data_IF_886631250671
#
_entry.id   IF_886631250671
#
_cell.length_a   1.000
_cell.length_b   1.000
_cell.length_c   1.000
_cell.angle_alpha   90.00
_cell.angle_beta   90.00
_cell.angle_gamma   90.00
#
_symmetry.space_group_name_H-M   'P 1'
#
loop_
_entity.id
_entity.type
_entity.pdbx_description
1 polymer ?
#
# COMPACT_ATOMS: atom_id res chain seq x y z
N UNK A 1 -17.78 4.96 -7.90
CA UNK A 1 -18.43 3.75 -8.92
C UNK A 1 -19.52 3.46 -8.49
N UNK A 2 -20.39 3.54 -9.87
CA UNK A 2 -22.28 3.25 -10.03
C UNK A 2 -22.37 1.97 -9.73
N UNK A 3 -22.95 1.20 -8.90
CA UNK A 3 -23.53 -0.23 -8.20
C UNK A 3 -24.23 -0.74 -9.31
N UNK A 4 -24.93 -0.12 -10.25
CA UNK A 4 -26.42 -0.61 -10.98
C UNK A 4 -25.87 -1.08 -12.63
N UNK A 5 -24.37 -0.43 -12.56
CA UNK A 5 -23.60 -1.37 -13.64
C UNK A 5 -23.40 -2.93 -13.54
N UNK A 6 -24.21 -3.95 -14.67
CA UNK A 6 -24.14 -5.13 -14.67
C UNK A 6 -22.42 -5.56 -14.09
N UNK A 7 -21.36 -5.55 -14.82
CA UNK A 7 -19.67 -5.18 -14.63
C UNK A 7 -19.61 -5.38 -13.11
N UNK A 8 -20.22 -4.34 -12.22
CA UNK A 8 -20.02 -4.00 -11.06
C UNK A 8 -20.65 -5.22 -9.95
N UNK A 9 -22.16 -5.36 -10.63
CA UNK A 9 -23.27 -6.17 -9.60
C UNK A 9 -22.36 -7.80 -9.83
N UNK A 10 -21.71 -7.63 -11.35
CA UNK A 10 -21.32 -9.45 -11.39
C UNK A 10 -19.47 -9.44 -10.38
N UNK A 11 -19.48 -8.10 -10.41
CA UNK A 11 -17.82 -8.49 -9.29
C UNK A 11 -18.52 -8.16 -8.02
N UNK A 12 -19.47 -7.94 -7.26
CA UNK A 12 -19.92 -8.18 -6.43
C UNK A 12 -20.14 -9.32 -5.94
N UNK A 13 -21.27 -10.15 -6.65
CA UNK A 13 -21.46 -11.43 -6.41
C UNK A 13 -20.05 -12.52 -6.49
N UNK A 14 -19.04 -11.42 -7.52
CA UNK A 14 -17.67 -12.70 -7.07
C UNK A 14 -17.23 -12.29 -6.54
N UNK A 15 -17.16 -11.71 -5.48
CA UNK A 15 -16.43 -11.04 -3.92
C UNK A 15 -17.13 -11.78 -2.89
N UNK A 16 -18.76 -12.26 -3.14
CA UNK A 16 -19.03 -12.36 -2.14
C UNK A 16 -18.99 -14.13 -1.91
N UNK A 17 -19.01 -14.52 -3.24
CA UNK A 17 -18.01 -16.23 -4.00
C UNK A 17 -16.88 -16.29 -2.87
N UNK A 18 -15.97 -15.23 -3.09
CA UNK A 18 -14.63 -15.47 -2.42
C UNK A 18 -15.15 -15.59 -1.08
N UNK A 19 -15.83 -14.81 0.01
CA UNK A 19 -15.64 -14.53 0.87
C UNK A 19 -16.40 -15.96 1.58
N UNK A 20 -17.18 -17.32 0.82
CA UNK A 20 -17.39 -18.12 1.12
C UNK A 20 -16.83 -18.96 0.45
N UNK A 21 -15.75 -19.07 0.31
CA UNK A 21 -14.29 -19.96 -0.43
C UNK A 21 -14.73 -20.42 -1.31
N UNK A 22 -15.51 -19.97 -2.77
CA UNK A 22 -16.05 -20.81 -4.04
C UNK A 22 -15.51 -20.39 -4.55
N UNK A 23 -14.14 -20.30 -5.03
CA UNK A 23 -13.03 -19.62 -5.96
C UNK A 23 -14.03 -20.08 -7.37
N UNK A 24 -14.08 -21.18 -7.92
CA UNK A 24 -14.68 -21.20 -9.23
C UNK A 24 -15.63 -20.38 -9.58
N UNK A 25 -16.90 -20.33 -8.58
CA UNK A 25 -17.80 -19.48 -9.03
C UNK A 25 -17.52 -17.90 -8.77
N UNK A 26 -16.58 -17.32 -8.28
CA UNK A 26 -15.99 -16.35 -8.12
C UNK A 26 -15.70 -15.46 -9.54
N UNK A 27 -14.08 -16.93 -9.81
CA UNK A 27 -13.84 -16.81 -11.35
C UNK A 27 -14.90 -16.54 -12.40
N UNK A 28 -15.65 -17.52 -12.00
CA UNK A 28 -16.67 -17.47 -13.35
C UNK A 28 -17.79 -16.09 -13.11
N UNK A 29 -17.86 -15.78 -12.28
CA UNK A 29 -18.57 -14.53 -12.29
C UNK A 29 -17.50 -13.10 -12.72
N UNK A 30 -16.66 -13.16 -12.64
CA UNK A 30 -15.46 -11.98 -13.24
C UNK A 30 -15.31 -12.35 -14.34
N UNK A 31 -15.03 -13.65 -14.62
CA UNK A 31 -15.00 -13.73 -16.20
C UNK A 31 -16.44 -13.08 -17.15
N UNK A 32 -17.72 -13.73 -16.73
CA UNK A 32 -18.73 -13.00 -17.22
C UNK A 32 -18.92 -11.55 -17.13
N UNK A 33 -18.33 -10.79 -16.18
CA UNK A 33 -17.43 -9.39 -15.99
C UNK A 33 -17.27 -8.92 -16.94
N UNK A 34 -16.13 -9.37 -17.29
CA UNK A 34 -14.89 -8.99 -18.40
C UNK A 34 -15.70 -9.25 -20.06
N UNK A 35 -16.42 -10.23 -19.71
CA UNK A 35 -16.87 -10.64 -21.46
C UNK A 35 -18.04 -9.70 -21.72
N UNK A 36 -18.57 -9.55 -20.76
CA UNK A 36 -19.76 -8.26 -20.89
C UNK A 36 -19.40 -6.77 -20.67
N UNK A 37 -18.29 -6.64 -20.49
CA UNK A 37 -17.74 -5.42 -20.54
C UNK A 37 -18.14 -4.10 -21.71
N UNK A 38 -18.37 -3.44 -21.27
CA UNK A 38 -18.85 -2.01 -22.28
C UNK A 38 -18.09 -1.39 -22.97
N UNK A 39 -17.14 -0.86 -22.00
CA UNK A 39 -16.16 0.00 -22.66
C UNK A 39 -15.18 0.02 -21.36
N UNK A 40 -13.80 0.74 -22.12
CA UNK A 40 -12.73 0.34 -21.18
C UNK A 40 -12.26 0.71 -19.30
N UNK A 41 -13.81 1.61 -18.83
CA UNK A 41 -13.94 1.61 -17.53
C UNK A 41 -14.58 0.20 -17.02
N UNK A 42 -15.53 -0.13 -17.30
CA UNK A 42 -16.07 -1.41 -17.28
C UNK A 42 -14.93 -2.75 -17.17
N UNK A 43 -14.42 -2.66 -18.44
CA UNK A 43 -13.35 -3.46 -18.56
C UNK A 43 -12.11 -3.21 -17.88
N UNK A 44 -11.55 -2.36 -17.21
CA UNK A 44 -10.66 -2.33 -16.03
C UNK A 44 -11.46 -2.73 -14.95
N UNK A 45 -12.60 -2.58 -14.72
CA UNK A 45 -12.95 -3.35 -13.05
C UNK A 45 -12.81 -4.45 -13.23
N UNK A 46 -13.28 -5.20 -14.49
CA UNK A 46 -13.56 -6.62 -14.59
C UNK A 46 -12.27 -7.38 -14.58
N UNK A 47 -10.56 -6.62 -15.12
CA UNK A 47 -10.10 -7.20 -15.63
C UNK A 47 -8.95 -7.02 -14.13
N UNK A 48 -9.66 -6.09 -12.92
CA UNK A 48 -8.88 -6.02 -11.65
C UNK A 48 -9.07 -7.17 -10.89
N UNK A 49 -10.86 -7.55 -10.77
CA UNK A 49 -11.19 -8.88 -10.18
C UNK A 49 -10.57 -10.03 -10.60
N UNK A 50 -10.55 -10.53 -11.79
CA UNK A 50 -10.15 -11.56 -12.23
C UNK A 50 -8.47 -12.06 -12.25
N UNK A 51 -7.43 -10.70 -11.90
CA UNK A 51 -6.48 -10.63 -11.70
C UNK A 51 -6.00 -11.68 -10.18
N UNK A 52 -7.12 -11.81 -9.68
CA UNK A 52 -7.08 -12.38 -8.26
C UNK A 52 -6.92 -14.13 -8.15
N UNK A 53 -7.56 -14.26 -9.32
CA UNK A 53 -8.27 -16.06 -9.55
C UNK A 53 -7.61 -16.36 -11.07
N UNK A 54 -6.05 -16.46 -10.89
CA UNK A 54 -5.61 -16.95 -11.83
C UNK A 54 -4.20 -17.81 -11.36
N UNK A 55 -4.06 -18.92 -12.13
CA UNK A 55 -3.51 -20.23 -11.55
C UNK A 55 -1.59 -19.76 -11.71
N UNK A 56 -1.32 -18.87 -12.08
CA UNK A 56 0.01 -18.27 -11.51
C UNK A 56 0.49 -16.60 -11.77
N UNK A 57 1.49 -16.78 -11.03
CA UNK A 57 1.74 -14.71 -10.83
C UNK A 57 2.45 -14.30 -12.25
N UNK A 58 2.67 -15.08 -13.38
CA UNK A 58 2.49 -14.48 -14.49
C UNK A 58 1.30 -14.14 -15.13
N UNK A 59 0.20 -15.07 -14.87
CA UNK A 59 -1.48 -14.91 -15.52
C UNK A 59 -2.25 -13.62 -14.87
N UNK A 60 -1.66 -13.36 -13.08
CA UNK A 60 -1.91 -12.05 -12.51
C UNK A 60 -0.96 -11.08 -12.78
N UNK A 61 0.02 -11.04 -13.06
CA UNK A 61 1.05 -9.94 -13.65
C UNK A 61 -0.21 -9.21 -15.20
N UNK A 62 -0.34 -9.98 -15.99
CA UNK A 62 -0.89 -10.05 -17.15
C UNK A 62 -2.38 -9.22 -17.15
N UNK A 63 -3.16 -9.80 -16.25
CA UNK A 63 -4.22 -9.40 -15.90
C UNK A 63 -4.22 -8.31 -15.55
N UNK A 64 -3.24 -7.63 -14.34
CA UNK A 64 -3.04 -6.29 -13.76
C UNK A 64 -2.62 -5.56 -14.87
N UNK A 65 -1.60 -6.12 -15.74
CA UNK A 65 -1.21 -5.04 -16.63
C UNK A 65 -2.45 -4.82 -17.98
N UNK A 66 -2.73 -5.60 -17.78
CA UNK A 66 -4.53 -5.27 -18.67
C UNK A 66 -5.18 -4.22 -17.71
N UNK A 67 -5.77 -4.48 -16.70
CA UNK A 67 -6.49 -3.61 -16.04
C UNK A 67 -5.88 -2.11 -15.89
N UNK A 68 -4.48 -1.98 -15.75
CA UNK A 68 -3.89 -0.57 -15.98
C UNK A 68 -3.94 -0.32 -17.40
N UNK A 69 -3.75 -0.77 -18.44
CA UNK A 69 -3.60 -0.15 -19.42
C UNK A 69 -5.31 -0.09 -19.69
N UNK A 70 -6.66 -0.23 -19.49
CA UNK A 70 -7.94 0.13 -19.59
C UNK A 70 -8.11 1.12 -19.08
N UNK A 71 -7.19 1.46 -17.58
CA UNK A 71 -7.74 2.58 -16.94
C UNK A 71 -6.93 4.01 -17.59
N UNK A 72 -5.43 3.78 -18.39
CA UNK A 72 -5.09 4.26 -19.16
C UNK A 72 -5.40 4.95 -20.33
N UNK A 73 -6.66 4.15 -21.04
CA UNK A 73 -7.75 4.52 -22.32
C UNK A 73 -8.91 5.52 -21.56
N UNK A 74 -9.07 5.03 -20.71
CA UNK A 74 -9.72 5.71 -19.51
C UNK A 74 -9.44 7.34 -19.61
N UNK A 75 -8.45 7.59 -18.85
CA UNK A 75 -7.50 8.56 -18.47
C UNK A 75 -8.39 10.13 -17.93
N UNK A 76 -9.61 9.38 -17.35
CA UNK A 76 -10.20 10.80 -17.01
C UNK A 76 -10.12 10.36 -15.30
N UNK A 77 -10.89 11.41 -14.98
CA UNK A 77 -11.13 11.33 -13.10
C UNK A 77 -11.83 9.95 -12.59
N UNK A 78 -12.62 9.25 -13.32
CA UNK A 78 -13.15 7.73 -12.57
C UNK A 78 -12.34 6.29 -12.07
N UNK A 79 -11.22 6.97 -12.88
CA UNK A 79 -10.23 5.85 -12.48
C UNK A 79 -8.93 5.79 -11.97
N UNK A 80 -9.01 7.55 -11.33
CA UNK A 80 -7.84 8.26 -11.01
C UNK A 80 -7.43 7.51 -9.30
N UNK A 81 -8.55 7.05 -9.00
CA UNK A 81 -8.29 6.69 -7.39
C UNK A 81 -8.51 5.20 -7.12
N UNK A 82 -7.77 4.30 -8.73
CA UNK A 82 -7.13 3.30 -8.81
C UNK A 82 -5.78 3.21 -8.91
N UNK A 83 -4.86 3.98 -9.15
CA UNK A 83 -4.29 4.12 -10.14
C UNK A 83 -2.82 3.61 -8.88
N UNK A 84 -3.09 3.91 -7.55
CA UNK A 84 -2.14 3.85 -6.72
C UNK A 84 -2.20 1.86 -6.09
N UNK A 85 -3.33 1.15 -6.07
CA UNK A 85 -3.95 -0.20 -6.43
C UNK A 85 -3.45 -0.83 -7.08
N UNK A 86 -3.35 -0.10 -8.28
CA UNK A 86 -3.14 -1.10 -9.65
C UNK A 86 -1.29 -1.36 -9.82
N UNK A 87 -0.86 -0.27 -9.20
CA UNK A 87 0.41 -0.37 -9.24
C UNK A 87 0.92 -0.98 -7.99
N UNK A 88 0.09 -0.98 -6.88
CA UNK A 88 0.51 -1.99 -5.83
C UNK A 88 0.57 -3.31 -6.27
N UNK A 89 -0.52 -4.04 -7.00
CA UNK A 89 -1.04 -5.29 -7.62
C UNK A 89 -0.25 -5.83 -8.37
N UNK A 90 0.33 -4.61 -9.67
CA UNK A 90 1.81 -4.99 -10.36
C UNK A 90 2.98 -5.31 -9.77
N UNK A 91 3.23 -4.49 -8.99
CA UNK A 91 4.55 -4.39 -7.75
C UNK A 91 4.67 -5.84 -7.22
N UNK A 92 3.43 -6.27 -6.68
CA UNK A 92 3.23 -7.51 -5.80
C UNK A 92 3.79 -8.96 -7.04
N UNK A 93 2.86 -8.81 -8.15
CA UNK A 93 2.94 -9.64 -8.79
C UNK A 93 4.31 -10.29 -9.45
N UNK A 94 5.54 -8.66 -9.63
CA UNK A 94 6.34 -8.26 -9.72
C UNK A 94 7.29 -9.59 -8.54
N UNK A 95 6.77 -8.98 -7.30
CA UNK A 95 7.75 -9.45 -6.67
C UNK A 95 7.62 -11.16 -6.33
N UNK A 96 6.16 -11.48 -6.69
CA UNK A 96 5.97 -12.99 -6.44
C UNK A 96 6.92 -13.43 -7.90
N UNK A 97 6.93 -13.01 -8.98
CA UNK A 97 8.18 -13.31 -9.99
C UNK A 97 9.76 -13.37 -9.50
N UNK A 98 10.03 -12.80 -8.41
CA UNK A 98 11.27 -12.92 -8.21
C UNK A 98 12.00 -11.26 -8.81
N UNK A 99 11.14 -10.64 -9.09
CA UNK A 99 11.68 -9.60 -10.52
C UNK A 99 11.64 -8.36 -9.39
N UNK A 100 12.45 -8.04 -8.02
CA UNK A 100 12.36 -7.20 -7.13
C UNK A 100 12.39 -5.72 -7.38
N UNK A 101 13.60 -5.56 -8.38
CA UNK A 101 13.71 -4.62 -9.04
C UNK A 101 12.40 -3.62 -9.57
N UNK A 102 12.01 -4.36 -10.87
CA UNK A 102 10.84 -4.12 -11.55
C UNK A 102 9.55 -4.05 -10.18
N UNK A 103 9.57 -4.53 -9.45
CA UNK A 103 8.53 -4.37 -8.39
C UNK A 103 8.57 -3.21 -7.37
N UNK A 104 10.09 -2.81 -7.09
CA UNK A 104 10.34 -1.05 -6.57
C UNK A 104 9.84 -0.13 -7.40
N UNK A 105 10.19 -0.38 -8.79
CA UNK A 105 9.43 1.00 -9.81
C UNK A 105 8.03 1.17 -9.94
N UNK A 106 7.21 -0.43 -9.22
CA UNK A 106 5.77 0.13 -9.21
C UNK A 106 5.32 0.40 -8.20
N UNK A 107 5.73 0.17 -6.91
CA UNK A 107 5.40 0.38 -5.83
C UNK A 107 6.18 2.36 -5.61
N UNK A 108 7.03 2.48 -6.57
CA UNK A 108 7.78 3.79 -6.62
C UNK A 108 6.65 4.92 -7.42
N UNK A 109 6.04 4.27 -8.64
CA UNK A 109 4.75 4.86 -9.52
C UNK A 109 3.62 4.92 -8.31
N UNK A 110 3.27 3.94 -7.28
CA UNK A 110 2.23 3.62 -6.50
C UNK A 110 2.30 4.90 -5.68
N UNK A 111 3.28 5.04 -4.99
CA UNK A 111 4.14 6.45 -3.65
C UNK A 111 3.32 7.84 -4.54
N UNK A 112 3.67 7.66 -6.13
CA UNK A 112 3.71 9.24 -6.78
C UNK A 112 1.71 9.22 -6.65
N UNK A 113 1.17 8.47 -6.86
CA UNK A 113 -0.09 8.70 -6.82
C UNK A 113 -0.95 8.28 -5.46
N UNK A 114 0.37 8.29 -4.50
CA UNK A 114 -0.91 7.60 -2.82
C UNK A 114 -1.96 9.26 -2.47
N UNK A 115 -1.37 10.08 -2.44
CA UNK A 115 -2.67 10.83 -2.57
C UNK A 115 -4.40 11.04 -3.28
N UNK A 116 -4.00 9.82 -4.70
CA UNK A 116 -4.96 9.83 -5.69
C UNK A 116 -6.31 8.75 -4.47
N UNK A 117 -5.51 7.81 -3.26
CA UNK A 117 -6.04 7.06 -2.72
C UNK A 117 -7.46 7.44 -2.36
N UNK A 118 -9.02 6.45 -1.58
CA UNK A 118 -9.72 6.86 -1.10
C UNK A 118 -9.51 7.30 0.09
N UNK A 119 -9.80 7.97 1.25
CA UNK A 119 -9.88 7.82 2.48
C UNK A 119 -10.44 6.88 3.27
N UNK A 120 -9.77 6.82 4.43
CA UNK A 120 -10.08 6.00 5.49
C UNK A 120 -9.39 4.85 5.21
N UNK A 121 -10.07 3.41 5.82
CA UNK A 121 -9.20 1.99 6.20
C UNK A 121 -8.71 1.47 4.81
N UNK A 122 -8.91 1.77 3.77
CA UNK A 122 -8.98 1.42 2.21
C UNK A 122 -7.63 1.83 1.81
N UNK A 123 -7.41 3.31 2.20
CA UNK A 123 -6.54 4.34 1.71
C UNK A 123 -5.17 3.68 2.32
N UNK A 124 -5.62 3.71 4.01
CA UNK A 124 -4.73 3.54 4.86
C UNK A 124 -3.44 2.07 4.33
N UNK A 125 -4.64 1.23 4.16
CA UNK A 125 -4.37 -0.18 3.81
C UNK A 125 -3.76 -0.04 2.38
N UNK A 126 -3.87 0.41 1.54
CA UNK A 126 -3.06 0.64 0.30
C UNK A 126 -1.66 1.47 0.64
N UNK A 127 -1.68 2.20 1.27
CA UNK A 127 -0.52 3.48 1.81
C UNK A 127 0.72 2.24 2.57
N UNK A 128 -0.20 1.80 3.63
CA UNK A 128 1.24 0.44 3.85
C UNK A 128 1.79 -0.88 3.05
N UNK A 129 0.86 -1.03 2.11
CA UNK A 129 1.62 -1.56 1.00
C UNK A 129 2.23 -1.33 0.60
N UNK A 130 2.15 0.39 -0.10
CA UNK A 130 3.15 0.91 -1.06
C UNK A 130 4.52 1.12 -0.13
N UNK A 131 4.28 1.54 1.32
CA UNK A 131 5.71 1.47 1.88
C UNK A 131 6.11 0.51 2.49
N UNK A 132 5.57 -0.41 2.35
CA UNK A 132 6.29 -2.25 3.18
C UNK A 132 7.02 -2.71 1.36
N UNK A 133 6.39 -2.03 0.25
CA UNK A 133 7.07 -2.77 -0.98
C UNK A 133 8.26 -2.36 -1.61
N UNK A 134 8.20 -0.24 -0.94
CA UNK A 134 9.27 -0.09 -1.10
C UNK A 134 10.80 -0.39 -0.45
N UNK A 135 10.20 -0.63 1.20
CA UNK A 135 11.75 -0.98 2.15
C UNK A 135 11.78 -2.27 1.34
N UNK A 136 11.13 -3.51 1.14
CA UNK A 136 10.97 -5.03 0.89
C UNK A 136 12.17 -5.15 -0.49
N UNK A 137 11.98 -3.91 -1.48
CA UNK A 137 12.32 -4.13 -2.77
C UNK A 137 13.37 -3.32 -2.88
N UNK A 138 14.40 -2.40 -1.97
CA UNK A 138 15.31 -1.30 -2.35
C UNK A 138 16.52 -1.47 -2.35
N UNK A 139 16.91 -2.49 -1.74
CA UNK A 139 18.05 -3.09 -1.81
C UNK A 139 18.23 -3.57 -3.29
N UNK A 140 17.37 -4.45 -3.91
CA UNK A 140 17.45 -4.72 -4.81
C UNK A 140 17.20 -4.01 -6.18
N UNK A 141 16.59 -2.24 -6.28
CA UNK A 141 16.56 -1.50 -6.84
C UNK A 141 17.54 -0.98 -7.01
N UNK A 142 18.44 -1.25 -5.81
CA UNK A 142 20.02 -0.33 -5.85
C UNK A 142 20.88 -1.02 -6.39
N UNK A 143 20.40 -2.13 -6.54
CA UNK A 143 21.46 -3.23 -6.79
C UNK A 143 21.76 -3.14 -8.66
N UNK A 144 20.64 -2.56 -9.27
CA UNK A 144 20.12 -1.99 -10.31
C UNK A 144 20.74 -0.62 -10.81
N UNK A 145 21.21 -0.09 -9.65
CA UNK A 145 21.38 1.45 -10.06
C UNK A 145 20.39 2.77 -9.75
N UNK A 146 19.26 2.40 -9.09
CA UNK A 146 18.54 3.03 -8.27
C UNK A 146 18.77 3.79 -7.19
N UNK A 147 20.24 4.60 -6.68
CA UNK A 147 20.66 5.14 -5.85
C UNK A 147 19.75 5.52 -4.81
N UNK A 148 18.54 5.89 -5.35
CA UNK A 148 17.42 7.00 -4.73
C UNK A 148 16.83 5.75 -3.74
N UNK A 149 16.67 4.42 -4.51
CA UNK A 149 16.17 3.39 -3.67
C UNK A 149 15.54 3.17 -2.05
N UNK A 150 16.93 3.36 -1.17
CA UNK A 150 16.62 3.05 -0.11
C UNK A 150 16.50 4.05 1.16
N UNK A 151 16.26 5.69 0.02
CA UNK A 151 15.36 6.91 0.78
C UNK A 151 13.99 6.80 0.32
N UNK A 152 13.31 6.00 -0.69
CA UNK A 152 11.89 6.22 -0.78
C UNK A 152 11.74 5.40 0.26
N UNK A 153 10.14 5.86 0.80
CA UNK A 153 9.34 5.07 2.33
C UNK A 153 10.43 4.99 3.51
N UNK A 154 11.55 5.34 3.38
CA UNK A 154 12.53 4.81 4.55
C UNK A 154 12.20 5.73 5.59
N UNK A 155 12.15 5.92 6.77
CA UNK A 155 12.55 6.68 7.61
C UNK A 155 14.04 6.55 8.43
N UNK A 156 14.70 7.93 7.93
CA UNK A 156 16.18 8.24 8.23
C UNK A 156 16.14 8.01 9.48
N UNK A 157 17.75 7.06 9.71
CA UNK A 157 18.24 6.09 10.71
C UNK A 157 18.00 6.87 11.94
N UNK A 158 18.56 7.54 12.02
CA UNK A 158 18.60 8.19 13.50
C UNK A 158 17.08 8.67 14.04
N UNK A 159 15.91 8.56 13.17
CA UNK A 159 14.24 8.58 13.63
C UNK A 159 14.42 6.89 13.75
N UNK A 160 14.70 5.97 12.75
CA UNK A 160 14.01 4.77 12.65
C UNK A 160 15.03 3.58 13.85
N UNK A 161 15.71 3.91 14.19
CA UNK A 161 16.16 2.92 14.93
C UNK A 161 16.08 3.13 16.74
N UNK A 162 15.79 4.42 17.21
CA UNK A 162 15.09 5.26 18.83
C UNK A 162 13.40 3.79 18.33
N UNK A 163 12.77 4.31 16.95
CA UNK A 163 11.59 4.05 17.04
C UNK A 163 11.00 2.88 17.01
N UNK A 164 12.30 2.12 16.23
CA UNK A 164 11.71 0.43 16.49
C UNK A 164 12.17 -0.17 17.84
N UNK A 165 12.95 0.30 18.69
CA UNK A 165 13.48 0.23 19.99
C UNK A 165 12.18 0.33 20.58
N UNK A 166 11.30 1.14 20.33
CA UNK A 166 10.35 1.87 21.48
C UNK A 166 9.12 0.84 21.17
N UNK A 167 9.07 1.08 19.35
CA UNK A 167 8.07 -0.73 19.25
C UNK A 167 8.13 -1.77 19.71
N UNK A 168 9.00 -2.40 20.09
CA UNK A 168 9.46 -3.48 20.63
C UNK A 168 9.60 -3.43 21.95
N UNK A 169 9.19 -2.93 22.75
CA UNK A 169 9.61 -2.85 23.86
C UNK A 169 7.44 -2.07 24.52
N UNK A 170 6.97 -1.64 23.63
CA UNK A 170 5.47 -1.27 23.31
C UNK A 170 4.54 -2.95 23.47
N UNK A 171 5.42 -3.62 22.24
CA UNK A 171 4.94 -4.90 21.93
C UNK A 171 4.80 -5.77 22.93
N UNK A 172 6.17 -5.75 23.64
CA UNK A 172 6.34 -6.73 24.94
C UNK A 172 5.49 -6.36 26.39
N UNK A 173 5.29 -5.14 26.54
CA UNK A 173 4.02 -4.68 27.26
C UNK A 173 2.65 -4.49 27.25
N UNK A 174 2.45 -4.94 25.95
CA UNK A 174 0.89 -4.93 25.51
C UNK A 174 0.74 -3.47 25.44
N UNK A 175 1.59 -2.38 25.25
CA UNK A 175 1.13 -0.73 24.79
C UNK A 175 0.08 -0.60 23.77
N UNK A 176 -1.26 -0.61 23.70
CA UNK A 176 -1.53 -1.02 22.40
C UNK A 176 -2.32 1.17 22.49
N UNK A 177 -2.27 1.75 23.04
CA UNK A 177 -2.52 3.63 22.92
C UNK A 177 -0.76 3.71 22.43
N UNK A 178 0.08 3.43 22.57
CA UNK A 178 1.08 4.12 22.48
C UNK A 178 1.14 3.12 20.69
N UNK A 179 0.93 2.10 20.72
CA UNK A 179 1.13 1.17 19.16
C UNK A 179 0.06 1.88 17.89
N UNK A 180 -1.36 2.06 18.42
CA UNK A 180 -2.52 2.84 18.03
C UNK A 180 -2.30 4.01 17.17
N UNK A 181 -1.09 5.07 18.22
CA UNK A 181 -1.01 6.32 17.95
C UNK A 181 0.25 6.26 17.02
N UNK A 182 0.90 5.47 16.95
CA UNK A 182 2.31 5.70 16.24
C UNK A 182 2.21 4.69 15.03
N UNK A 183 2.02 3.40 15.22
CA UNK A 183 1.96 2.99 13.94
C UNK A 183 1.39 2.71 12.70
N UNK A 184 0.12 3.58 12.45
CA UNK A 184 -0.27 3.77 11.32
C UNK A 184 0.44 5.14 10.64
N UNK A 185 1.14 6.16 11.16
CA UNK A 185 2.28 7.08 10.67
C UNK A 185 3.51 6.86 9.75
N UNK A 186 3.60 5.29 11.13
CA UNK A 186 5.27 4.47 10.65
C UNK A 186 5.25 3.67 9.55
N UNK A 187 3.79 3.01 9.48
CA UNK A 187 3.53 2.25 8.10
C UNK A 187 3.34 2.59 7.17
N UNK A 188 2.54 3.78 7.07
CA UNK A 188 2.19 4.56 5.92
C UNK A 188 3.64 6.04 5.02
N UNK A 189 4.43 5.64 6.08
CA UNK A 189 5.26 6.37 6.18
C UNK A 189 6.15 6.18 4.71
N UNK A 190 5.49 7.52 3.77
CA UNK A 190 6.49 7.35 2.18
C UNK A 190 7.29 8.26 2.17
N UNK A 191 8.07 9.11 2.95
CA UNK A 191 9.18 9.59 2.90
C UNK A 191 8.98 11.09 2.48
N UNK A 192 7.63 11.32 2.69
CA UNK A 192 7.06 12.96 2.01
C UNK A 192 7.33 13.95 3.35
N UNK A 193 7.10 15.19 3.47
CA UNK A 193 7.38 16.03 4.34
C UNK A 193 5.82 16.34 5.52
N UNK A 194 4.84 16.03 5.03
CA UNK A 194 3.40 15.26 5.59
C UNK A 194 3.94 14.10 6.14
N UNK A 195 4.31 13.19 5.94
CA UNK A 195 4.58 12.24 6.82
C UNK A 195 5.86 12.32 7.67
N UNK A 196 6.52 13.10 7.42
CA UNK A 196 7.72 13.16 8.33
C UNK A 196 6.96 14.23 9.61
N UNK A 197 6.11 14.99 9.81
CA UNK A 197 5.28 15.90 10.07
C UNK A 197 4.21 14.72 10.99
N UNK A 198 3.34 14.10 10.57
CA UNK A 198 2.61 12.93 10.55
C UNK A 198 3.17 12.37 11.65
N UNK A 199 4.05 11.44 11.35
CA UNK A 199 4.98 10.34 12.44
C UNK A 199 5.27 11.45 14.03
N UNK A 200 6.12 12.32 13.27
CA UNK A 200 6.60 13.36 14.56
C UNK A 200 5.57 13.62 15.73
N UNK A 201 3.97 14.26 14.75
CA UNK A 201 3.47 14.72 15.98
C UNK A 201 2.52 13.57 16.61
N UNK A 202 2.51 12.22 15.78
CA UNK A 202 2.32 10.97 16.66
C UNK A 202 3.06 10.87 18.02
N UNK A 203 4.89 11.27 17.88
CA UNK A 203 5.51 10.46 18.70
C UNK A 203 5.43 11.27 19.73
N UNK A 204 4.90 12.71 19.65
CA UNK A 204 4.77 14.01 20.50
C UNK A 204 3.62 13.61 21.14
N UNK A 205 2.50 13.16 20.75
CA UNK A 205 1.29 13.31 20.91
C UNK A 205 1.33 12.11 22.49
N UNK A 206 2.30 10.77 22.50
CA UNK A 206 2.61 9.75 23.36
C UNK A 206 3.75 10.31 24.38
N UNK A 207 4.94 11.40 23.80
CA UNK A 207 5.19 11.93 24.46
C UNK A 207 4.52 12.65 25.81
N UNK A 208 4.08 13.52 25.28
CA UNK A 208 2.79 14.55 25.98
C UNK A 208 2.19 14.11 26.99
N UNK A 209 1.70 12.84 26.50
CA UNK A 209 0.37 12.16 26.97
C UNK A 209 1.26 11.66 28.77
N UNK A 210 2.29 11.76 28.36
CA UNK A 210 3.34 10.70 29.78
C UNK A 210 2.89 8.99 29.80
N UNK A 211 2.71 8.50 29.04
CA UNK A 211 2.13 7.17 29.25
C UNK A 211 3.67 5.94 29.45
N UNK A 212 4.52 6.57 29.08
CA UNK A 212 6.08 6.05 29.11
C UNK A 212 6.50 5.60 30.22
N UNK A 213 7.37 4.93 30.75
CA UNK A 213 8.68 5.30 31.90
C UNK A 213 9.51 5.77 30.91
N UNK A 214 10.29 7.01 31.99
CA UNK A 214 11.12 7.51 31.92
C UNK A 214 12.48 7.43 30.43
N UNK A 215 13.19 5.90 30.49
CA UNK A 215 14.23 5.22 29.88
C UNK A 215 13.30 5.50 28.02
N UNK A 216 11.85 5.47 28.05
CA UNK A 216 11.33 5.44 27.44
C UNK A 216 10.58 7.00 26.67
N UNK A 217 10.71 7.90 27.51
CA UNK A 217 10.74 8.88 27.54
C UNK A 217 11.82 9.66 26.80
N UNK A 218 12.79 9.44 26.94
CA UNK A 218 13.78 10.05 26.59
C UNK A 218 14.71 9.46 25.03
N UNK A 219 14.33 8.49 24.90
CA UNK A 219 14.46 7.42 23.85
C UNK A 219 13.48 8.28 22.91
N UNK A 220 12.08 8.74 23.24
CA UNK A 220 11.02 9.15 22.27
C UNK A 220 11.78 11.25 21.71
N UNK A 221 12.40 11.74 22.93
CA UNK A 221 12.87 12.73 22.84
C UNK A 221 13.92 13.23 22.27
N UNK A 222 14.96 11.73 21.80
CA UNK A 222 16.23 11.39 20.50
C UNK A 222 15.42 11.65 19.40
N UNK A 223 14.33 10.46 19.38
CA UNK A 223 13.75 10.52 17.84
C UNK A 223 13.05 12.02 17.28
N UNK A 224 12.33 12.63 18.19
CA UNK A 224 12.10 13.91 17.89
C UNK A 224 13.01 14.84 17.52
N UNK A 225 13.82 14.93 17.94
CA UNK A 225 15.51 15.67 17.72
C UNK A 225 15.86 15.64 16.70
N UNK A 226 15.69 13.80 16.10
CA UNK A 226 16.83 13.48 15.29
C UNK A 226 15.39 14.05 13.87
N UNK A 227 14.23 14.58 14.13
CA UNK A 227 13.46 15.25 13.38
C UNK A 227 13.81 16.91 12.73
N UNK A 228 14.59 17.44 13.46
CA UNK A 228 14.76 19.09 13.51
C UNK A 228 16.40 18.85 12.89
N UNK A 229 16.65 18.23 12.63
CA UNK A 229 18.07 18.31 12.22
C UNK A 229 18.25 18.39 10.44
N UNK A 230 17.25 18.12 9.89
CA UNK A 230 16.70 18.14 8.36
C UNK A 230 15.69 19.09 7.85
#
# INVERSE_FOLDING_TARGET
>A
MDPELPVVRLCVAGMQAEAEGRAETARGLFQQAWDGARDDYEACIAAHYLARHQDSPAETLRWNQECLDRADRVGDERVRDFYPSLYVNIGNAHRELGQLAMAHRYFVRAAERAADAPEGQYGDWNRFAIAEGLRDTADAAAAEGDEEAGARGGVAEGVERPVRELFARWCERGDLKALGLVLPAYLGYLGTDEDRVRLRSALHMVHAARWLPEGEQSLLEEAMGAFALR
#
